data_IF_907470549211
#
_entry.id   IF_907470549211
#
_cell.length_a   1.000
_cell.length_b   1.000
_cell.length_c   1.000
_cell.angle_alpha   90.00
_cell.angle_beta   90.00
_cell.angle_gamma   90.00
#
_symmetry.space_group_name_H-M   'P 1'
#
loop_
_entity.id
_entity.type
_entity.pdbx_description
1 polymer ?
#
# COMPACT_ATOMS: atom_id res chain seq x y z
N UNK A 1 -7.02 13.14 -16.31
CA UNK A 1 -5.97 13.59 -16.08
C UNK A 1 -5.18 12.16 -16.70
N UNK A 2 -4.52 11.94 -17.69
CA UNK A 2 -3.08 10.84 -17.76
C UNK A 2 -2.00 10.47 -17.05
N UNK A 3 -2.63 10.37 -15.44
CA UNK A 3 -1.64 9.75 -14.71
C UNK A 3 -0.80 9.11 -15.44
N UNK A 4 0.76 9.91 -15.16
CA UNK A 4 1.79 9.48 -16.03
C UNK A 4 2.25 8.60 -14.92
N UNK A 5 2.22 7.20 -15.35
CA UNK A 5 2.60 5.99 -14.22
C UNK A 5 3.88 6.15 -13.77
N UNK A 6 4.10 6.46 -12.39
CA UNK A 6 6.26 6.43 -12.48
C UNK A 6 6.45 5.31 -12.59
N UNK A 7 7.65 5.31 -13.59
CA UNK A 7 7.61 3.94 -14.43
C UNK A 7 8.56 3.05 -13.18
N UNK A 8 8.20 1.90 -13.93
CA UNK A 8 8.71 0.80 -12.56
C UNK A 8 10.08 1.15 -12.29
N UNK A 9 11.17 2.05 -12.50
CA UNK A 9 12.19 2.31 -12.30
C UNK A 9 12.67 3.64 -11.94
N UNK A 10 11.88 4.58 -11.20
CA UNK A 10 12.50 5.84 -10.70
C UNK A 10 12.88 5.25 -9.15
N UNK A 11 14.31 5.48 -9.54
CA UNK A 11 16.02 5.47 -8.80
C UNK A 11 15.25 5.81 -7.59
N UNK A 12 14.81 6.69 -7.35
CA UNK A 12 14.03 7.28 -6.22
C UNK A 12 13.47 6.35 -5.47
N UNK A 13 12.00 5.29 -5.80
CA UNK A 13 11.41 4.81 -4.94
C UNK A 13 11.99 3.14 -4.83
N UNK A 14 13.05 2.87 -5.78
CA UNK A 14 14.00 1.64 -5.39
C UNK A 14 14.80 2.05 -4.66
N UNK A 15 15.43 3.04 -4.12
CA UNK A 15 16.37 3.77 -3.37
C UNK A 15 15.98 3.62 -1.83
N UNK A 16 14.25 4.09 -2.19
CA UNK A 16 13.09 4.34 -0.55
C UNK A 16 13.03 2.70 -0.05
N UNK A 17 12.85 1.90 -1.46
CA UNK A 17 12.58 0.60 -1.16
C UNK A 17 13.47 -0.57 -0.53
N UNK A 18 14.78 -0.23 -1.25
CA UNK A 18 16.26 -0.61 -0.41
C UNK A 18 16.50 0.03 0.63
N UNK A 19 16.05 0.70 1.32
CA UNK A 19 16.51 1.08 2.78
C UNK A 19 14.96 0.99 3.75
N UNK A 20 14.28 1.04 3.16
CA UNK A 20 12.73 0.62 3.91
C UNK A 20 12.85 -1.23 4.14
N UNK A 21 13.58 -1.68 3.25
CA UNK A 21 13.61 -3.46 3.39
C UNK A 21 14.50 -4.16 4.44
N UNK A 22 15.67 -3.26 5.17
CA UNK A 22 16.79 -3.38 5.84
C UNK A 22 15.73 -3.89 7.44
N UNK A 23 15.18 -2.05 8.02
CA UNK A 23 14.63 -2.51 9.03
C UNK A 23 13.42 -3.57 9.12
N UNK A 24 12.76 -4.21 8.28
CA UNK A 24 11.79 -4.99 8.08
C UNK A 24 12.42 -6.50 7.92
N UNK A 25 14.03 -6.62 8.62
CA UNK A 25 15.09 -7.75 8.98
C UNK A 25 14.82 -7.86 10.86
N UNK A 26 13.87 -6.78 11.27
CA UNK A 26 14.17 -7.32 12.59
C UNK A 26 12.76 -8.32 13.27
N UNK A 27 13.49 -9.22 13.80
CA UNK A 27 13.01 -10.85 14.30
C UNK A 27 11.68 -10.04 14.75
N UNK A 28 10.90 -9.45 15.26
CA UNK A 28 9.56 -8.98 15.95
C UNK A 28 8.19 -9.05 14.79
N UNK A 29 8.97 -8.37 13.82
CA UNK A 29 8.48 -7.98 12.14
C UNK A 29 8.18 -9.58 11.90
N UNK A 30 9.09 -10.34 11.93
CA UNK A 30 9.10 -11.39 10.79
C UNK A 30 7.88 -12.75 11.73
N UNK A 31 7.50 -12.35 12.64
CA UNK A 31 6.79 -13.39 13.32
C UNK A 31 5.49 -13.57 12.98
N UNK A 32 4.87 -12.44 11.97
CA UNK A 32 3.82 -12.65 11.52
C UNK A 32 3.98 -13.40 10.12
N UNK A 33 5.31 -13.84 9.56
CA UNK A 33 5.28 -14.95 8.49
C UNK A 33 6.15 -15.74 9.14
N UNK A 34 5.78 -17.25 9.65
CA UNK A 34 6.29 -18.11 10.26
C UNK A 34 7.53 -18.93 9.46
N UNK A 35 7.03 -18.91 7.80
CA UNK A 35 8.04 -19.06 6.88
C UNK A 35 9.56 -18.46 6.82
N UNK A 36 8.99 -17.00 6.82
CA UNK A 36 10.70 -15.95 6.46
C UNK A 36 11.14 -15.93 8.15
N UNK A 37 10.50 -16.24 8.95
CA UNK A 37 11.27 -16.45 10.41
C UNK A 37 11.92 -17.98 10.61
N UNK A 38 11.48 -18.64 9.69
CA UNK A 38 12.54 -20.01 9.69
C UNK A 38 14.06 -19.75 9.13
N UNK A 39 13.75 -18.71 7.81
CA UNK A 39 14.88 -18.57 6.75
C UNK A 39 15.76 -17.50 7.81
N UNK A 40 15.14 -16.75 8.27
CA UNK A 40 16.41 -15.60 9.19
C UNK A 40 16.72 -16.44 10.51
N UNK A 41 16.13 -17.26 10.92
CA UNK A 41 16.86 -18.17 11.94
C UNK A 41 18.11 -19.38 11.34
N UNK A 42 17.55 -19.95 10.06
CA UNK A 42 18.88 -20.51 9.51
C UNK A 42 19.72 -19.39 8.89
N UNK A 43 19.80 -18.44 8.33
CA UNK A 43 20.80 -17.44 8.15
C UNK A 43 21.48 -16.98 9.30
N UNK A 44 20.99 -16.64 10.67
CA UNK A 44 21.54 -16.66 11.91
C UNK A 44 22.24 -17.96 11.88
N UNK A 45 21.76 -18.97 12.19
CA UNK A 45 22.58 -20.13 12.33
C UNK A 45 24.21 -20.25 11.37
N UNK A 46 23.64 -20.36 10.28
CA UNK A 46 24.79 -19.96 9.22
C UNK A 46 26.10 -19.44 9.26
N UNK A 47 25.07 -18.47 9.46
CA UNK A 47 26.84 -16.79 9.72
C UNK A 47 27.51 -17.08 11.18
N UNK A 48 26.86 -17.47 12.45
CA UNK A 48 27.69 -17.86 13.21
C UNK A 48 28.66 -19.25 13.47
N UNK A 49 28.13 -20.37 12.33
CA UNK A 49 29.03 -21.55 11.96
C UNK A 49 30.16 -21.16 11.39
N UNK A 50 29.90 -19.69 10.29
CA UNK A 50 30.76 -19.59 9.79
C UNK A 50 32.02 -18.55 10.31
N UNK A 51 31.68 -17.47 11.11
CA UNK A 51 31.77 -16.96 11.87
C UNK A 51 32.74 -17.69 12.83
N UNK A 52 32.68 -19.04 13.50
CA UNK A 52 33.17 -19.88 14.27
C UNK A 52 33.99 -20.84 13.33
N UNK A 53 34.26 -20.94 12.42
CA UNK A 53 35.16 -21.24 11.22
C UNK A 53 36.05 -20.59 10.85
N UNK A 54 35.72 -19.22 10.59
CA UNK A 54 36.97 -17.85 10.29
C UNK A 54 38.12 -17.84 11.56
N UNK A 55 37.11 -18.12 13.18
CA UNK A 55 37.97 -17.62 13.98
C UNK A 55 38.74 -19.20 14.32
N UNK A 56 38.59 -20.21 14.06
CA UNK A 56 39.01 -21.67 13.77
C UNK A 56 40.16 -21.88 12.85
N UNK A 57 39.89 -21.06 11.92
CA UNK A 57 41.37 -21.13 10.95
C UNK A 57 40.58 -22.07 10.26
N UNK A 58 39.63 -22.75 9.79
CA UNK A 58 38.72 -23.51 9.05
C UNK A 58 38.59 -23.03 7.81
N UNK A 59 37.91 -23.95 6.66
CA UNK A 59 37.71 -23.53 5.82
C UNK A 59 35.75 -23.22 5.65
N UNK A 60 35.82 -21.62 5.67
CA UNK A 60 34.64 -21.24 5.92
C UNK A 60 33.93 -20.55 4.26
N UNK A 61 34.50 -20.72 3.24
CA UNK A 61 34.00 -20.79 1.84
C UNK A 61 32.85 -20.85 1.49
N UNK A 62 32.39 -22.22 2.19
CA UNK A 62 31.49 -22.62 1.46
C UNK A 62 30.13 -22.15 2.52
N UNK A 63 29.90 -21.84 3.63
CA UNK A 63 29.06 -21.85 5.00
C UNK A 63 29.13 -20.37 4.64
N UNK A 64 29.94 -19.47 4.51
CA UNK A 64 29.80 -17.87 3.87
C UNK A 64 29.37 -17.73 2.83
N UNK A 65 29.38 -18.73 2.06
CA UNK A 65 28.10 -18.41 0.71
C UNK A 65 27.14 -18.89 0.77
N UNK A 66 26.47 -19.86 1.47
CA UNK A 66 25.31 -20.12 1.91
C UNK A 66 24.55 -19.14 3.03
N UNK A 67 25.37 -18.50 3.81
CA UNK A 67 24.71 -17.63 4.37
C UNK A 67 24.67 -16.25 3.86
N UNK A 68 25.34 -15.80 2.63
CA UNK A 68 25.04 -14.63 2.28
C UNK A 68 23.79 -15.04 1.08
N UNK A 69 23.48 -15.81 0.65
CA UNK A 69 22.20 -16.18 0.00
C UNK A 69 21.00 -16.26 0.97
N UNK A 70 21.27 -17.06 2.07
CA UNK A 70 20.03 -16.61 2.93
C UNK A 70 19.63 -15.46 3.49
N UNK A 71 20.49 -14.63 3.70
CA UNK A 71 20.28 -13.36 3.68
C UNK A 71 20.20 -12.43 2.46
N UNK A 72 20.17 -12.52 1.23
CA UNK A 72 19.84 -11.96 0.16
C UNK A 72 18.65 -12.83 -0.08
N UNK A 73 17.68 -14.29 0.10
CA UNK A 73 16.46 -14.53 0.30
C UNK A 73 15.49 -12.93 0.95
N UNK A 74 16.32 -12.90 2.10
CA UNK A 74 15.21 -12.20 3.10
C UNK A 74 14.88 -10.86 2.88
N UNK A 75 16.14 -10.60 2.55
CA UNK A 75 16.43 -8.84 1.80
C UNK A 75 15.20 -9.14 0.46
N UNK A 76 15.66 -9.59 -0.33
CA UNK A 76 14.76 -9.76 -1.90
C UNK A 76 13.25 -10.31 -1.21
N UNK A 77 12.58 -10.86 -0.83
CA UNK A 77 11.55 -10.58 -0.12
C UNK A 77 10.89 -9.21 0.74
N UNK A 78 11.82 -8.80 1.65
CA UNK A 78 11.46 -7.75 1.95
C UNK A 78 11.43 -6.89 1.39
N UNK A 79 12.21 -6.41 0.07
CA UNK A 79 12.20 -5.48 -0.88
C UNK A 79 10.80 -5.83 -1.75
N UNK A 80 10.55 -6.69 -2.08
CA UNK A 80 9.45 -7.08 -2.79
C UNK A 80 8.30 -6.15 -2.10
N UNK A 81 8.08 -6.56 -0.61
CA UNK A 81 7.11 -5.99 -0.29
C UNK A 81 7.01 -4.61 0.48
N UNK A 82 8.48 -4.07 0.36
CA UNK A 82 8.82 -2.37 0.14
C UNK A 82 8.24 -1.90 -0.70
N UNK A 83 8.66 -2.13 -1.70
CA UNK A 83 8.58 -1.89 -3.39
C UNK A 83 6.81 -1.83 -3.23
N UNK A 84 6.00 -2.61 -2.88
CA UNK A 84 4.53 -2.77 -3.30
C UNK A 84 4.28 -1.54 -2.80
N UNK A 85 4.47 -1.70 -1.01
CA UNK A 85 4.17 -0.34 0.16
C UNK A 85 4.31 0.85 -0.40
N UNK A 86 5.54 0.92 -1.17
CA UNK A 86 6.02 2.13 -1.66
C UNK A 86 5.38 3.24 -2.89
N UNK A 87 4.82 2.04 -3.43
CA UNK A 87 3.88 2.85 -4.86
C UNK A 87 2.65 3.17 -4.46
N UNK A 88 1.98 2.59 -3.34
CA UNK A 88 1.00 2.87 -2.70
C UNK A 88 0.92 4.21 -1.95
N UNK A 89 1.90 4.78 -1.52
CA UNK A 89 2.42 5.94 -0.47
C UNK A 89 2.39 6.64 -1.84
N UNK A 90 3.18 6.35 -2.71
CA UNK A 90 3.50 8.00 -3.83
C UNK A 90 2.48 8.27 -4.12
N UNK A 91 1.54 7.55 -4.41
CA UNK A 91 0.34 7.98 -4.91
C UNK A 91 -0.67 8.68 -4.02
N UNK A 92 -0.85 8.29 -3.06
CA UNK A 92 -1.95 8.74 -1.61
C UNK A 92 -1.05 10.65 -1.51
N UNK A 93 0.34 10.65 -2.03
CA UNK A 93 0.96 11.65 -1.45
C UNK A 93 0.83 12.61 -2.67
N UNK A 94 0.51 12.26 -3.60
CA UNK A 94 0.34 13.48 -4.74
C UNK A 94 -1.27 13.75 -4.94
N UNK A 95 -1.97 12.90 -4.41
CA UNK A 95 -2.99 13.32 -4.13
C UNK A 95 -2.70 14.47 -3.07
N UNK A 96 -2.57 14.38 -1.59
CA UNK A 96 -2.70 15.21 -0.56
C UNK A 96 -1.73 16.85 -0.74
N UNK A 97 -0.76 16.59 -1.73
CA UNK A 97 0.25 17.43 -1.93
C UNK A 97 -1.12 18.58 -2.82
N UNK A 98 -1.99 18.37 -3.70
CA UNK A 98 -2.58 18.93 -4.32
C UNK A 98 -3.99 19.78 -3.70
N UNK A 99 -4.24 19.23 -2.33
CA UNK A 99 -4.78 19.91 -1.62
C UNK A 99 -4.51 21.50 -0.99
N UNK A 100 -3.14 21.31 -0.29
CA UNK A 100 -2.79 21.81 0.68
C UNK A 100 -2.50 23.39 0.01
N UNK A 101 -2.56 23.65 -1.02
CA UNK A 101 -2.05 25.12 -1.62
C UNK A 101 -3.61 26.02 -2.25
N UNK A 102 -4.86 25.28 -1.73
CA UNK A 102 -5.64 26.00 -2.47
C UNK A 102 -6.38 27.25 -1.47
N UNK A 103 -6.31 28.26 -1.75
CA UNK A 103 -6.46 29.60 -1.42
C UNK A 103 -8.10 29.30 -1.01
N UNK A 104 -8.61 29.88 -0.28
CA UNK A 104 -10.44 30.30 -0.02
C UNK A 104 -10.19 31.78 0.06
N UNK A 105 -11.68 32.36 -0.69
CA UNK A 105 -12.30 33.79 -0.39
C UNK A 105 -13.64 33.64 -0.06
N UNK A 106 -13.49 33.52 1.82
CA UNK A 106 -14.39 33.39 2.70
C UNK A 106 -14.81 34.82 2.77
N UNK A 107 -16.27 34.73 2.21
CA UNK A 107 -17.48 35.84 2.46
C UNK A 107 -17.72 36.12 4.31
N UNK A 108 -17.45 37.23 4.88
CA UNK A 108 -17.87 37.43 6.27
C UNK A 108 -18.72 38.22 6.48
N UNK A 109 -19.59 38.64 7.48
CA UNK A 109 -20.86 39.37 8.06
C UNK A 109 -20.21 40.91 7.55
N UNK A 110 -20.99 41.40 6.73
CA UNK A 110 -21.00 42.18 5.75
C UNK A 110 -20.53 42.51 4.56
N UNK A 111 -20.69 41.26 4.16
CA UNK A 111 -20.21 41.42 2.83
C UNK A 111 -18.61 41.74 2.53
N UNK A 112 -17.69 41.32 3.02
CA UNK A 112 -16.33 41.58 3.06
C UNK A 112 -15.74 40.51 2.45
N UNK A 113 -14.82 40.59 2.12
CA UNK A 113 -14.18 39.35 1.58
C UNK A 113 -12.78 39.07 2.18
N UNK A 114 -12.20 37.53 2.51
CA UNK A 114 -11.00 37.40 2.98
C UNK A 114 -10.29 36.26 2.48
N UNK A 115 -9.04 36.51 2.45
CA UNK A 115 -8.63 35.05 1.62
C UNK A 115 -7.52 34.20 3.41
N UNK A 116 -8.49 33.18 3.13
CA UNK A 116 -8.25 31.85 4.20
C UNK A 116 -7.51 31.04 3.53
N UNK A 117 -6.78 29.91 4.26
CA UNK A 117 -6.21 28.72 3.60
C UNK A 117 -7.62 27.75 3.56
N UNK A 118 -7.02 26.87 2.51
CA UNK A 118 -8.83 25.96 2.41
C UNK A 118 -8.90 24.97 3.65
N UNK A 119 -7.72 24.84 4.62
CA UNK A 119 -7.79 23.55 5.75
C UNK A 119 -8.24 24.95 6.96
N UNK A 120 -8.71 25.47 6.74
CA UNK A 120 -9.57 26.84 8.09
C UNK A 120 -10.71 26.86 7.84
N UNK A 121 -11.10 26.69 6.52
CA UNK A 121 -12.87 26.49 6.34
C UNK A 121 -13.34 25.87 7.36
N UNK A 122 -14.23 25.97 7.84
CA UNK A 122 -15.39 25.09 8.23
C UNK A 122 -16.68 25.62 7.69
N UNK A 123 -17.68 23.98 8.37
CA UNK A 123 -19.03 24.07 7.96
C UNK A 123 -19.77 25.46 8.21
N UNK A 124 -19.99 25.94 7.31
CA UNK A 124 -21.32 26.94 7.49
C UNK A 124 -20.63 28.43 6.60
N UNK A 125 -18.97 28.03 6.66
CA UNK A 125 -18.61 29.35 5.56
C UNK A 125 -18.98 29.31 4.22
N UNK A 126 -18.85 30.82 3.76
CA UNK A 126 -19.67 31.20 3.02
C UNK A 126 -18.46 31.84 1.55
N UNK A 127 -18.03 30.81 0.52
CA UNK A 127 -16.96 31.24 0.08
C UNK A 127 -17.57 31.15 -1.70
N UNK A 128 -16.59 32.58 -1.73
CA UNK A 128 -17.04 32.59 -3.37
C UNK A 128 -15.67 32.12 -4.40
N UNK A 129 -16.45 31.57 -5.22
CA UNK A 129 -15.19 31.20 -6.03
C UNK A 129 -15.98 31.97 -7.67
N UNK A 130 -14.76 32.21 -8.24
CA UNK A 130 -15.06 32.95 -9.40
C UNK A 130 -14.39 32.31 -10.45
N UNK A 131 -14.40 32.54 -11.60
CA UNK A 131 -13.76 32.20 -13.10
C UNK A 131 -12.71 31.59 -12.88
N UNK A 132 -11.90 30.10 -13.67
CA UNK A 132 -10.90 29.69 -13.15
C UNK A 132 -10.08 29.11 -11.80
N UNK A 133 -11.47 29.65 -10.98
CA UNK A 133 -11.11 29.59 -9.41
C UNK A 133 -10.99 27.86 -9.12
N UNK A 134 -10.58 27.02 -8.17
CA UNK A 134 -10.58 25.97 -7.35
C UNK A 134 -11.34 25.82 -6.35
N UNK A 135 -12.08 24.87 -6.61
CA UNK A 135 -13.28 24.88 -5.18
C UNK A 135 -12.65 24.32 -4.05
N UNK A 136 -12.56 25.19 -2.67
CA UNK A 136 -11.55 25.03 -1.83
C UNK A 136 -12.31 24.26 -1.08
N UNK A 137 -13.55 23.35 -0.79
CA UNK A 137 -13.38 22.29 0.35
C UNK A 137 -15.91 21.92 -0.76
N UNK A 138 -15.93 20.96 -0.10
CA UNK A 138 -16.98 20.29 -0.79
C UNK A 138 -18.28 21.20 0.06
N UNK A 139 -19.17 21.79 -0.69
CA UNK A 139 -20.44 22.31 -0.36
C UNK A 139 -21.57 22.39 -1.60
N UNK A 140 -22.35 23.55 -1.12
CA UNK A 140 -23.45 23.28 -1.76
C UNK A 140 -23.65 24.80 -2.38
N UNK A 141 -23.72 24.84 -3.75
CA UNK A 141 -24.21 26.22 -4.45
C UNK A 141 -25.45 27.37 -3.55
N UNK A 142 -25.05 28.23 -3.26
CA UNK A 142 -26.45 29.03 -2.09
C UNK A 142 -26.73 29.87 -3.37
N UNK A 143 -25.80 30.79 -4.36
CA UNK A 143 -26.23 31.57 -4.86
C UNK A 143 -25.11 31.81 -6.40
N UNK A 144 -25.62 32.25 -7.75
CA UNK A 144 -25.39 31.49 -8.61
C UNK A 144 -25.62 30.23 -9.86
N UNK A 145 -24.62 30.35 -11.01
CA UNK A 145 -24.69 28.90 -11.87
C UNK A 145 -23.13 29.05 -12.14
N UNK A 146 -22.49 28.19 -12.30
CA UNK A 146 -21.06 27.90 -12.41
C UNK A 146 -21.00 26.78 -13.67
N UNK A 147 -20.07 26.34 -14.56
CA UNK A 147 -19.65 25.51 -15.40
C UNK A 147 -18.50 24.38 -14.42
N UNK A 148 -18.79 23.59 -13.86
CA UNK A 148 -17.44 22.77 -13.41
C UNK A 148 -16.82 22.17 -13.81
N UNK A 149 -15.19 21.55 -13.69
CA UNK A 149 -14.74 20.64 -14.12
C UNK A 149 -14.43 19.84 -12.98
N UNK A 150 -15.05 18.49 -12.81
CA UNK A 150 -15.07 17.43 -12.14
C UNK A 150 -14.01 16.15 -12.63
N UNK A 151 -12.97 16.65 -13.64
CA UNK A 151 -12.42 15.29 -14.24
C UNK A 151 -11.24 14.87 -13.09
N UNK A 152 -11.09 15.98 -11.99
CA UNK A 152 -9.85 15.86 -10.83
C UNK A 152 -10.60 14.24 -9.82
N UNK A 153 -12.06 13.91 -10.10
CA UNK A 153 -12.46 12.89 -9.09
C UNK A 153 -13.19 11.78 -10.12
N UNK A 154 -14.08 12.62 -11.04
CA UNK A 154 -14.81 11.68 -11.68
C UNK A 154 -13.91 11.31 -12.78
N UNK A 155 -12.83 11.80 -13.35
CA UNK A 155 -12.18 11.21 -14.30
C UNK A 155 -12.92 11.25 -15.90
N UNK A 156 -13.81 12.04 -15.74
CA UNK A 156 -14.70 12.13 -16.95
C UNK A 156 -14.68 13.73 -17.24
N UNK A 157 -13.76 14.34 -18.67
CA UNK A 157 -13.50 15.42 -19.14
C UNK A 157 -14.60 16.05 -19.39
N UNK A 158 -15.95 16.02 -19.15
CA UNK A 158 -17.11 16.56 -19.63
C UNK A 158 -17.46 17.33 -18.51
N UNK A 159 -18.03 19.03 -18.42
CA UNK A 159 -17.97 19.78 -18.06
C UNK A 159 -19.08 19.65 -17.77
N UNK A 160 -19.75 19.87 -16.13
CA UNK A 160 -20.93 19.89 -15.29
C UNK A 160 -21.65 21.30 -15.14
N UNK A 161 -22.74 21.16 -15.31
CA UNK A 161 -22.83 22.42 -14.90
C UNK A 161 -23.82 22.22 -13.30
N UNK A 162 -23.76 23.74 -12.61
CA UNK A 162 -23.95 23.38 -10.93
C UNK A 162 -24.62 24.95 -10.90
N UNK A 163 -25.76 24.79 -9.78
CA UNK A 163 -26.70 25.80 -9.97
C UNK A 163 -27.56 25.49 -8.85
N UNK A 164 -27.49 27.58 -7.97
CA UNK A 164 -28.26 27.56 -7.01
C UNK A 164 -29.65 26.73 -6.72
N UNK A 165 -29.91 26.05 -5.57
CA UNK A 165 -31.38 25.91 -4.99
C UNK A 165 -32.10 24.67 -5.98
N UNK A 166 -31.28 23.62 -6.15
CA UNK A 166 -31.79 22.34 -7.02
C UNK A 166 -31.16 21.34 -6.62
N UNK A 167 -31.06 20.18 -7.24
CA UNK A 167 -30.81 19.05 -7.02
C UNK A 167 -29.12 18.41 -7.63
N UNK A 168 -28.54 20.03 -8.18
CA UNK A 168 -27.61 20.20 -8.84
C UNK A 168 -26.42 21.51 -8.44
N UNK A 169 -26.95 21.56 -6.99
CA UNK A 169 -25.97 22.46 -6.29
C UNK A 169 -24.98 21.89 -5.56
N UNK A 170 -25.14 20.59 -5.23
CA UNK A 170 -23.62 20.27 -4.52
C UNK A 170 -22.25 20.06 -5.93
N UNK A 171 -21.11 20.38 -4.69
CA UNK A 171 -20.13 20.85 -5.58
C UNK A 171 -18.93 20.28 -4.88
N UNK A 172 -17.45 19.74 -4.84
CA UNK A 172 -16.79 18.95 -4.77
C UNK A 172 -15.37 19.60 -4.51
N UNK A 173 -14.77 19.83 -3.63
CA UNK A 173 -13.54 20.37 -2.89
C UNK A 173 -12.20 19.50 -3.93
N UNK A 174 -11.45 20.46 -4.47
CA UNK A 174 -10.39 20.42 -5.85
C UNK A 174 -10.94 20.37 -6.67
N UNK A 175 -12.12 20.87 -7.38
CA UNK A 175 -12.47 20.31 -8.80
C UNK A 175 -12.21 22.19 -9.40
N UNK A 176 -12.52 21.98 -10.26
CA UNK A 176 -12.55 23.95 -11.16
C UNK A 176 -13.92 24.38 -11.23
N UNK A 177 -13.80 25.86 -11.44
CA UNK A 177 -14.54 26.62 -11.81
C UNK A 177 -14.14 26.85 -13.43
N UNK A 178 -14.79 26.52 -14.42
CA UNK A 178 -14.30 26.93 -15.79
C UNK A 178 -15.17 28.38 -16.59
N UNK A 179 -16.38 28.48 -15.96
CA UNK A 179 -17.33 30.12 -15.99
C UNK A 179 -18.21 30.01 -15.06
N UNK A 180 -18.16 31.54 -14.69
CA UNK A 180 -19.28 31.55 -13.86
C UNK A 180 -18.89 32.41 -12.57
N UNK A 181 -20.09 32.78 -11.89
CA UNK A 181 -19.46 33.10 -10.39
C UNK A 181 -20.26 32.24 -9.35
N UNK A 182 -19.83 31.98 -8.33
CA UNK A 182 -20.72 31.09 -7.21
C UNK A 182 -20.40 31.27 -5.50
N UNK A 183 -21.24 31.42 -5.13
CA UNK A 183 -20.89 31.38 -3.48
C UNK A 183 -21.49 29.99 -2.89
N UNK A 184 -20.30 29.75 -2.29
CA UNK A 184 -20.75 27.99 -1.99
C UNK A 184 -20.46 27.98 -0.90
N UNK A 185 -21.90 27.40 0.46
CA UNK A 185 -21.59 27.11 1.52
C UNK A 185 -21.06 26.18 2.26
N UNK A 186 -20.35 25.65 2.68
CA UNK A 186 -18.97 24.84 3.14
C UNK A 186 -20.30 23.69 3.79
N UNK A 187 -20.64 22.73 3.36
CA UNK A 187 -20.95 21.64 4.36
C UNK A 187 -20.51 20.60 5.23
N UNK A 188 -19.12 20.39 4.90
CA UNK A 188 -18.07 19.49 5.59
C UNK A 188 -16.91 20.33 6.19
N UNK A 189 -16.68 19.79 7.50
CA UNK A 189 -15.52 20.43 8.37
C UNK A 189 -13.94 19.61 7.70
N UNK A 190 -13.04 20.26 7.57
CA UNK A 190 -11.56 19.30 7.11
C UNK A 190 -11.31 18.14 8.13
N UNK A 191 -11.35 16.87 7.92
CA UNK A 191 -11.10 15.75 7.97
C UNK A 191 -12.61 15.19 7.22
N UNK A 192 -13.36 15.78 7.10
CA UNK A 192 -14.81 15.14 6.58
C UNK A 192 -14.98 15.08 5.09
N UNK A 193 -14.20 15.66 4.20
CA UNK A 193 -14.73 16.03 2.92
C UNK A 193 -14.32 14.90 2.52
N UNK A 194 -15.09 14.84 0.81
CA UNK A 194 -15.43 13.58 0.09
C UNK A 194 -13.85 13.04 -0.26
N UNK A 195 -12.51 14.37 -0.34
CA UNK A 195 -11.29 14.05 -0.81
C UNK A 195 -10.31 13.27 0.52
N UNK A 196 -11.03 13.74 1.91
CA UNK A 196 -10.40 13.34 3.47
C UNK A 196 -11.20 12.19 3.77
N UNK A 197 -12.11 11.69 3.29
CA UNK A 197 -13.25 10.53 3.09
C UNK A 197 -12.36 9.27 2.22
N UNK A 198 -11.73 10.17 1.16
CA UNK A 198 -10.68 9.34 0.35
C UNK A 198 -9.58 8.75 0.51
N UNK A 199 -8.65 9.81 1.16
CA UNK A 199 -7.34 9.66 1.98
C UNK A 199 -7.88 9.03 2.98
N UNK A 200 -8.72 9.15 3.69
CA UNK A 200 -8.73 8.41 5.11
C UNK A 200 -9.36 6.87 4.61
N UNK A 201 -10.33 6.59 3.65
CA UNK A 201 -10.88 5.27 2.88
C UNK A 201 -9.32 4.91 2.62
N UNK A 202 -8.24 5.32 1.64
CA UNK A 202 -6.39 4.80 1.52
C UNK A 202 -5.69 4.78 2.53
N UNK A 203 -6.24 5.02 3.52
CA UNK A 203 -4.91 5.69 4.74
C UNK A 203 -5.26 5.02 5.87
N UNK A 204 -6.92 4.21 5.83
CA UNK A 204 -7.79 3.29 6.77
C UNK A 204 -7.81 2.46 6.11
N UNK A 205 -7.21 2.15 5.10
CA UNK A 205 -7.37 0.84 4.33
C UNK A 205 -5.95 -0.19 5.18
N UNK A 206 -6.24 -0.45 6.26
CA UNK A 206 -5.61 -1.04 7.76
C UNK A 206 -5.63 -2.70 6.63
N UNK A 207 -4.83 -2.82 6.06
CA UNK A 207 -4.89 -4.43 5.36
C UNK A 207 -4.85 -5.44 6.84
N UNK A 208 -5.87 -5.80 6.72
CA UNK A 208 -6.04 -7.49 7.17
C UNK A 208 -6.07 -8.62 6.05
N UNK A 209 -5.55 -9.44 6.43
CA UNK A 209 -5.01 -10.41 5.72
C UNK A 209 -6.34 -11.01 5.01
N UNK A 210 -6.32 -11.23 3.90
CA UNK A 210 -7.56 -11.90 3.40
C UNK A 210 -7.89 -13.52 3.47
N UNK A 211 -9.27 -13.41 3.23
CA UNK A 211 -9.61 -15.00 3.40
C UNK A 211 -8.36 -16.23 2.46
N UNK A 212 -8.30 -15.76 1.48
CA UNK A 212 -7.60 -16.78 0.93
C UNK A 212 -5.83 -16.63 0.83
N UNK A 213 -5.58 -15.45 1.84
CA UNK A 213 -4.04 -14.77 2.35
C UNK A 213 -4.23 -16.07 3.52
N UNK A 214 -5.00 -16.25 4.45
CA UNK A 214 -5.26 -16.70 5.34
C UNK A 214 -5.03 -18.18 4.95
N UNK A 215 -5.60 -18.77 4.38
CA UNK A 215 -5.98 -20.42 4.00
C UNK A 215 -4.69 -21.06 3.00
N UNK A 216 -3.83 -19.93 2.21
CA UNK A 216 -2.69 -20.34 1.84
C UNK A 216 -1.51 -20.03 3.07
N UNK A 217 -1.45 -19.14 3.87
CA UNK A 217 -0.81 -19.14 5.00
C UNK A 217 -0.56 -20.14 6.26
N UNK A 218 -1.92 -21.20 6.59
CA UNK A 218 -1.83 -22.34 7.01
C UNK A 218 -1.52 -23.28 5.96
N UNK A 219 -1.50 -23.43 4.91
CA UNK A 219 -0.92 -24.24 3.73
C UNK A 219 0.44 -24.36 3.87
N UNK A 220 1.12 -23.21 4.18
CA UNK A 220 2.64 -22.66 3.82
C UNK A 220 2.95 -23.42 5.23
N UNK A 221 2.34 -22.93 6.33
CA UNK A 221 3.24 -23.63 8.00
C UNK A 221 3.04 -24.88 8.11
N UNK A 222 1.71 -25.53 6.91
CA UNK A 222 1.64 -27.10 7.25
C UNK A 222 2.83 -28.22 6.54
N UNK A 223 3.23 -27.22 5.43
CA UNK A 223 4.76 -27.78 4.60
C UNK A 223 5.91 -27.78 4.89
N UNK A 224 5.69 -26.36 5.84
CA UNK A 224 7.05 -25.81 6.19
C UNK A 224 7.48 -26.81 7.71
N UNK A 225 6.32 -27.12 8.17
CA UNK A 225 6.26 -27.94 9.60
C UNK A 225 6.66 -29.44 8.84
N UNK A 226 6.51 -29.83 8.00
CA UNK A 226 6.63 -31.06 7.31
C UNK A 226 8.18 -30.93 6.90
N UNK A 227 8.47 -30.21 6.03
CA UNK A 227 9.76 -30.17 5.86
C UNK A 227 10.98 -30.19 7.07
N UNK A 228 10.29 -29.68 8.39
CA UNK A 228 11.19 -29.55 9.33
C UNK A 228 11.40 -31.13 9.51
N UNK A 229 10.45 -31.65 9.82
CA UNK A 229 10.16 -33.09 10.53
C UNK A 229 11.35 -33.80 9.35
N UNK A 230 11.22 -33.79 8.21
CA UNK A 230 11.96 -34.64 6.98
C UNK A 230 13.72 -34.31 7.48
N UNK A 231 14.08 -33.27 7.38
CA UNK A 231 14.97 -32.51 7.51
C UNK A 231 15.58 -33.00 8.91
N UNK A 232 14.92 -32.71 9.81
CA UNK A 232 15.42 -33.58 11.27
C UNK A 232 15.46 -34.91 11.43
N UNK A 233 14.66 -35.39 10.70
CA UNK A 233 14.78 -36.96 10.82
C UNK A 233 15.67 -37.86 9.97
N UNK A 234 16.00 -36.71 8.62
CA UNK A 234 17.30 -37.13 8.10
C UNK A 234 18.72 -37.12 8.56
N UNK A 235 18.85 -36.34 9.52
CA UNK A 235 20.30 -36.02 10.24
C UNK A 235 19.80 -37.07 11.35
N UNK A 236 18.75 -37.95 11.51
CA UNK A 236 19.06 -38.43 12.88
C UNK A 236 19.12 -40.31 12.18
N UNK A 237 19.03 -40.16 10.48
CA UNK A 237 19.39 -41.66 9.66
C UNK A 237 20.91 -41.56 9.45
N UNK A 238 21.07 -40.46 8.71
CA UNK A 238 22.44 -40.52 8.53
C UNK A 238 23.59 -40.76 10.48
N UNK A 239 22.97 -40.13 11.09
CA UNK A 239 23.59 -40.79 12.28
C UNK A 239 23.54 -41.92 12.93
N UNK A 240 22.31 -42.42 12.49
CA UNK A 240 22.63 -44.10 12.72
C UNK A 240 23.31 -44.81 11.52
N UNK A 241 23.58 -43.80 10.88
CA UNK A 241 24.47 -45.10 9.52
C UNK A 241 26.09 -44.86 9.25
N UNK A 242 26.26 -43.83 10.50
CA UNK A 242 27.67 -43.22 11.31
C UNK A 242 28.05 -42.02 10.10
N UNK A 243 27.31 -41.47 9.25
CA UNK A 243 27.70 -40.60 8.77
C UNK A 243 26.91 -38.93 9.08
N UNK A 244 27.72 -38.31 9.37
CA UNK A 244 27.43 -36.87 9.84
C UNK A 244 27.71 -35.78 8.31
N UNK A 245 26.12 -35.01 8.39
CA UNK A 245 25.86 -34.18 7.89
C UNK A 245 26.03 -32.58 8.31
N UNK A 246 26.59 -31.88 7.49
CA UNK A 246 26.96 -30.38 8.53
C UNK A 246 25.65 -29.62 8.15
N UNK A 247 25.36 -28.69 9.52
CA UNK A 247 24.75 -28.36 9.80
C UNK A 247 23.93 -27.38 8.88
N UNK A 248 25.19 -26.68 8.35
CA UNK A 248 24.59 -25.97 6.89
C UNK A 248 23.86 -26.46 6.17
N UNK A 249 24.69 -27.65 5.38
CA UNK A 249 24.14 -28.48 4.53
C UNK A 249 22.45 -28.56 4.87
N UNK A 250 21.92 -28.80 6.34
CA UNK A 250 20.67 -29.04 6.84
C UNK A 250 19.77 -28.18 6.86
N UNK A 251 20.13 -26.78 6.76
CA UNK A 251 19.35 -25.20 6.99
C UNK A 251 19.30 -25.20 5.15
N UNK A 252 20.78 -25.27 4.30
CA UNK A 252 20.21 -24.85 3.04
C UNK A 252 19.40 -25.76 2.29
N UNK A 253 18.93 -27.25 2.56
CA UNK A 253 18.14 -28.32 2.08
C UNK A 253 16.95 -27.62 2.47
N UNK A 254 16.77 -27.25 4.27
CA UNK A 254 15.50 -26.84 4.15
C UNK A 254 14.72 -25.69 4.05
N UNK A 255 15.65 -24.75 3.64
CA UNK A 255 15.28 -23.04 3.07
C UNK A 255 14.83 -23.29 1.51
N UNK A 256 15.88 -24.49 0.88
CA UNK A 256 15.77 -24.57 -0.49
C UNK A 256 14.00 -25.78 -0.74
N UNK A 257 13.39 -26.66 0.25
CA UNK A 257 12.27 -27.05 0.00
C UNK A 257 10.88 -26.14 0.71
N UNK A 258 11.49 -25.45 1.52
CA UNK A 258 10.61 -24.41 1.98
C UNK A 258 10.11 -23.54 1.07
N UNK A 259 8.53 -23.13 0.72
CA UNK A 259 7.88 -22.50 -0.02
C UNK A 259 8.38 -20.82 0.34
N UNK A 260 9.50 -20.50 0.17
CA UNK A 260 10.26 -19.09 0.59
C UNK A 260 9.51 -18.08 -0.57
N UNK A 261 9.82 -18.93 -1.80
CA UNK A 261 8.75 -17.32 -2.91
C UNK A 261 7.56 -17.15 -2.56
N UNK A 262 6.93 -18.47 -2.14
CA UNK A 262 5.50 -18.07 -2.56
C UNK A 262 5.42 -17.14 -0.42
N UNK A 263 5.59 -17.91 0.37
CA UNK A 263 5.71 -17.15 2.02
C UNK A 263 6.05 -15.68 1.69
N UNK A 264 6.99 -14.91 0.61
CA UNK A 264 7.79 -13.86 1.03
C UNK A 264 6.77 -13.02 -0.32
N UNK A 265 6.36 -13.71 -1.37
CA UNK A 265 6.15 -12.63 -2.32
C UNK A 265 4.35 -12.49 -2.20
N UNK A 266 3.45 -13.32 -1.39
CA UNK A 266 2.11 -13.01 -1.06
C UNK A 266 1.65 -11.71 -0.50
N UNK A 267 2.26 -11.13 0.75
CA UNK A 267 2.00 -9.16 0.39
C UNK A 267 2.14 -8.46 -0.37
N UNK A 268 3.11 -8.88 -1.28
CA UNK A 268 3.46 -7.71 -2.39
C UNK A 268 2.18 -7.67 -3.36
N UNK A 269 2.02 -9.32 -3.78
CA UNK A 269 1.05 -9.66 -4.82
C UNK A 269 -0.43 -8.62 -4.66
N UNK A 270 -0.78 -9.12 -3.09
CA UNK A 270 -2.17 -8.16 -2.89
C UNK A 270 -2.29 -7.00 -2.51
N UNK A 271 -1.16 -5.94 -2.51
CA UNK A 271 -0.53 -4.56 -2.05
C UNK A 271 -0.76 -4.44 -4.22
N UNK A 272 -0.29 -4.65 -4.98
CA UNK A 272 -0.18 -4.42 -6.10
C UNK A 272 -1.43 -5.06 -7.33
N UNK A 273 -2.09 -5.82 -6.97
CA UNK A 273 -3.51 -5.90 -6.91
C UNK A 273 -4.47 -5.39 -6.74
N UNK A 274 -4.33 -4.65 -4.88
CA UNK A 274 -5.47 -2.86 -4.74
C UNK A 274 -5.00 -1.87 -5.55
N UNK A 275 -3.19 -1.48 -5.63
CA UNK A 275 -3.17 -0.79 -6.50
C UNK A 275 -3.54 -0.39 -8.22
N UNK A 276 -3.61 -1.95 -8.58
CA UNK A 276 -4.03 -1.98 -9.92
C UNK A 276 -5.42 -1.62 -10.32
N UNK A 277 -6.40 -1.74 -9.48
CA UNK A 277 -7.50 -1.11 -8.87
C UNK A 277 -7.57 0.32 -9.30
N UNK A 278 -6.82 0.78 -8.77
CA UNK A 278 -6.93 2.72 -8.25
C UNK A 278 -6.51 3.21 -10.01
N UNK A 279 -5.46 2.53 -10.06
CA UNK A 279 -4.99 2.74 -12.36
C UNK A 279 -6.31 2.54 -12.85
N UNK A 280 -7.56 2.23 -12.47
CA UNK A 280 -8.81 1.65 -13.29
C UNK A 280 -9.72 2.48 -12.14
N UNK A 281 -9.58 3.62 -11.87
CA UNK A 281 -10.59 4.20 -11.03
C UNK A 281 -11.67 4.09 -10.06
N UNK A 282 -11.39 2.17 -9.49
CA UNK A 282 -11.81 1.98 -8.98
C UNK A 282 -11.15 1.63 -7.53
N UNK A 283 -11.81 2.36 -5.93
CA UNK A 283 -11.17 2.35 -4.78
C UNK A 283 -11.68 0.87 -4.35
N UNK A 284 -10.74 0.41 -3.35
CA UNK A 284 -11.17 -1.06 -2.78
C UNK A 284 -10.94 -0.28 -1.41
N UNK A 285 -12.12 -0.64 -0.76
CA UNK A 285 -11.80 -0.49 0.49
C UNK A 285 -11.37 -1.52 1.83
N UNK A 286 -11.05 -2.67 0.96
CA UNK A 286 -10.35 -3.81 1.52
C UNK A 286 -10.16 -4.84 0.31
N UNK A 287 -8.36 -5.57 0.79
CA UNK A 287 -8.23 -6.70 -0.20
C UNK A 287 -9.27 -7.79 -0.28
N UNK A 288 -9.88 -7.98 1.05
CA UNK A 288 -11.07 -8.98 0.80
C UNK A 288 -12.14 -8.54 -0.27
N UNK A 289 -12.65 -7.53 0.01
CA UNK A 289 -13.61 -7.04 -1.66
C UNK A 289 -13.15 -7.35 -2.90
N UNK A 290 -11.54 -7.09 -2.97
CA UNK A 290 -11.43 -7.46 -4.25
C UNK A 290 -11.24 -8.84 -4.54
N UNK A 291 -10.70 -9.78 -3.66
CA UNK A 291 -10.39 -10.79 -3.88
C UNK A 291 -12.72 -11.79 -3.60
N UNK A 292 -13.81 -11.31 -3.19
CA UNK A 292 -14.77 -11.88 -3.19
C UNK A 292 -15.46 -11.98 -4.47
N UNK A 293 -15.10 -10.01 -5.28
CA UNK A 293 -15.42 -10.00 -6.06
C UNK A 293 -15.38 -10.83 -7.74
N UNK A 294 -13.87 -11.66 -7.17
CA UNK A 294 -13.36 -12.53 -8.06
C UNK A 294 -14.19 -14.35 -8.15
N UNK A 295 -15.02 -14.35 -6.86
CA UNK A 295 -16.06 -15.27 -6.79
C UNK A 295 -17.22 -15.27 -6.78
N UNK A 296 -17.84 -14.18 -7.65
CA UNK A 296 -19.40 -13.84 -7.57
C UNK A 296 -19.74 -14.55 -8.79
N UNK A 297 -20.61 -15.51 -8.43
CA UNK A 297 -21.41 -16.35 -9.24
C UNK A 297 -22.77 -15.69 -9.48
N UNK A 298 -23.41 -15.23 -10.90
CA UNK A 298 -24.49 -15.05 -11.06
C UNK A 298 -24.99 -15.68 -11.19
N UNK A 299 -25.89 -16.80 -10.81
CA UNK A 299 -26.98 -17.71 -11.28
C UNK A 299 -28.18 -16.94 -11.58
N UNK A 300 -28.32 -16.53 -13.50
CA UNK A 300 -29.77 -16.62 -13.98
C UNK A 300 -30.63 -17.27 -13.51
N UNK A 301 -31.86 -16.42 -13.18
CA UNK A 301 -32.69 -17.18 -12.64
C UNK A 301 -33.50 -17.08 -13.84
N UNK A 302 -33.40 -18.05 -15.21
CA UNK A 302 -35.06 -18.38 -15.98
C UNK A 302 -36.07 -19.17 -15.68
#
# INVERSE_FOLDING_TARGET
MKINMPGLWQSDLVAQAVRDSIPKLDPRSLWRNPVMLAVEIGALLTTLISAGDIIQGRPYGFDAQISIWLWFTILFANFAEALAEGRGRAQAETLRSARSEAKAHRIIPGDRIEDVCALDLRKGDLVLVEDGGIIPGDGEISEGVALVDESAITGESAPVVREAGGNLSGVTGGTRVLSGKVTINITANPGETFLDQMIGMVESAKRQKTPNEKALEILLIGLTCLFLVVVVSLQAFAGYMGLSIAATVLVALLVCLMPTTIGGLLPAIGIAGMDRLLSHNVIAMSGRAVEASGDVSCQQLV
#
